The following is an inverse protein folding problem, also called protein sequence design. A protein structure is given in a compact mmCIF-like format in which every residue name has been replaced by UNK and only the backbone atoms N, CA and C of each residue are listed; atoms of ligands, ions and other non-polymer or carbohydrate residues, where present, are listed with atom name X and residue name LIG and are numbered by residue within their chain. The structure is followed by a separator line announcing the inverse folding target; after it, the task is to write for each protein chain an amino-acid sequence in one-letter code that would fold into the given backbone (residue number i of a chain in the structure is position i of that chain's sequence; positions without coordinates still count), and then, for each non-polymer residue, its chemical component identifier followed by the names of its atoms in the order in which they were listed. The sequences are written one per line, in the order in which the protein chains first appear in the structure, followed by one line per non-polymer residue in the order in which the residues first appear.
data_IF_469572785209
#
_entry.id   IF_469572785209
#
_cell.length_a   1.000
_cell.length_b   1.000
_cell.length_c   1.000
_cell.angle_alpha   90.00
_cell.angle_beta   90.00
_cell.angle_gamma   90.00
#
_symmetry.space_group_name_H-M   'P 1'
#
loop_
_entity.id
_entity.type
_entity.pdbx_description
1 polymer ?
#
# COMPACT_ATOMS: atom_id res chain seq x y z
N UNK A 1 0.28 -2.59 73.78
CA UNK A 1 1.16 -2.69 72.66
C UNK A 1 -0.11 -3.17 71.38
N UNK A 2 -0.23 -1.87 71.01
CA UNK A 2 -1.50 -1.93 69.59
C UNK A 2 -1.01 -2.00 68.37
N UNK A 3 -1.41 -3.34 68.10
CA UNK A 3 -0.66 -3.59 66.51
C UNK A 3 -1.76 -2.47 65.43
N UNK A 4 -0.93 -1.59 64.86
CA UNK A 4 -1.81 -0.67 63.90
C UNK A 4 -1.57 -1.75 62.39
N UNK A 5 -2.71 -2.25 62.34
CA UNK A 5 -3.22 -2.79 60.73
C UNK A 5 -2.65 -1.83 59.74
N UNK A 6 -1.86 -1.93 58.64
CA UNK A 6 -2.01 -0.98 57.57
C UNK A 6 -3.02 -2.41 56.74
N UNK A 7 -3.66 -1.63 55.60
CA UNK A 7 -4.57 -2.07 55.19
C UNK A 7 -3.76 -1.04 53.55
N UNK A 8 -3.11 -2.18 53.21
CA UNK A 8 -2.55 -1.48 51.34
C UNK A 8 -3.75 -1.86 50.72
N UNK A 9 -4.38 -0.50 50.07
CA UNK A 9 -5.27 -0.62 49.47
C UNK A 9 -4.73 -0.91 47.36
N UNK A 10 -5.15 -1.98 47.00
CA UNK A 10 -3.86 -2.08 45.64
C UNK A 10 -4.84 -0.88 44.50
N UNK A 11 -4.30 0.05 44.34
CA UNK A 11 -4.46 0.81 43.36
C UNK A 11 -4.51 -0.14 42.01
N UNK A 12 -5.46 -0.43 41.08
CA UNK A 12 -5.67 -0.97 40.13
C UNK A 12 -5.60 0.54 39.00
N UNK A 13 -4.29 0.61 38.11
CA UNK A 13 -4.41 1.33 37.05
C UNK A 13 -4.86 0.40 35.80
N UNK A 14 -6.26 0.62 35.34
CA UNK A 14 -6.82 0.57 34.16
C UNK A 14 -5.76 1.74 33.32
N UNK A 15 -4.92 1.08 32.61
CA UNK A 15 -4.89 1.82 31.62
C UNK A 15 -5.49 1.43 30.35
N UNK A 16 -6.43 3.02 30.39
CA UNK A 16 -7.10 3.04 29.59
C UNK A 16 -6.09 3.50 28.04
N UNK A 17 -6.00 2.58 27.22
CA UNK A 17 -5.06 2.88 26.06
C UNK A 17 -5.70 4.04 24.57
N UNK A 18 -5.85 5.01 25.29
CA UNK A 18 -6.10 5.85 24.45
C UNK A 18 -5.16 5.80 23.51
N UNK A 19 -6.35 4.78 22.09
CA UNK A 19 -5.71 4.96 20.83
C UNK A 19 -5.49 5.98 20.11
N UNK A 20 -3.85 6.82 19.96
CA UNK A 20 -4.28 7.88 19.16
C UNK A 20 -4.53 8.45 17.75
N UNK A 21 -5.42 8.91 17.29
CA UNK A 21 -6.10 8.88 15.95
C UNK A 21 -4.64 8.96 14.97
N UNK A 22 -4.60 7.81 14.28
CA UNK A 22 -3.93 7.96 13.37
C UNK A 22 -3.78 9.19 12.16
N UNK A 23 -2.59 9.42 11.10
CA UNK A 23 -2.95 10.03 9.95
C UNK A 23 -3.83 9.27 9.10
N UNK A 24 -3.78 7.97 8.92
CA UNK A 24 -4.77 7.33 8.28
C UNK A 24 -6.01 7.06 8.29
N UNK A 25 -6.28 7.35 9.83
CA UNK A 25 -7.88 7.85 9.90
C UNK A 25 -8.53 9.04 9.87
N UNK A 26 -7.63 10.42 9.81
CA UNK A 26 -7.75 11.29 9.75
C UNK A 26 -8.23 11.39 8.36
N UNK A 27 -7.26 10.74 7.58
CA UNK A 27 -7.56 10.67 5.91
C UNK A 27 -9.11 9.97 5.47
N UNK A 28 -8.87 8.84 6.01
CA UNK A 28 -10.59 7.99 5.71
C UNK A 28 -11.88 8.75 5.98
N UNK A 29 -11.27 9.50 7.26
CA UNK A 29 -12.66 10.40 7.67
C UNK A 29 -12.93 10.97 6.82
N UNK A 30 -12.04 12.19 6.22
CA UNK A 30 -11.84 12.77 5.29
C UNK A 30 -12.57 12.33 3.57
N UNK A 31 -11.89 11.23 3.21
CA UNK A 31 -12.50 10.21 2.00
C UNK A 31 -14.12 10.10 1.68
N UNK A 32 -14.60 9.95 3.08
CA UNK A 32 -16.17 9.40 3.47
C UNK A 32 -16.90 10.71 3.97
N UNK A 33 -16.24 11.72 4.28
CA UNK A 33 -17.15 12.90 4.69
C UNK A 33 -17.65 13.44 3.16
N UNK A 34 -18.81 13.59 2.76
CA UNK A 34 -19.72 14.07 1.34
C UNK A 34 -19.20 15.77 1.30
N UNK A 35 -19.22 16.30 2.68
CA UNK A 35 -19.33 17.40 2.95
C UNK A 35 -17.64 18.42 2.73
N UNK A 36 -17.03 17.40 2.92
CA UNK A 36 -15.56 17.72 3.39
C UNK A 36 -14.54 18.63 2.03
N UNK A 37 -14.04 19.87 2.57
CA UNK A 37 -13.97 20.05 1.58
C UNK A 37 -12.00 19.88 1.00
N UNK A 38 -11.49 18.95 2.05
CA UNK A 38 -10.48 18.52 1.75
C UNK A 38 -9.48 17.80 0.20
N UNK A 39 -8.69 18.39 0.12
CA UNK A 39 -8.25 18.29 -1.20
C UNK A 39 -7.35 17.24 -1.09
N UNK A 40 -7.14 16.04 -1.81
CA UNK A 40 -6.17 15.07 -1.64
C UNK A 40 -5.15 15.30 -2.72
N UNK A 41 -3.79 14.89 -2.01
CA UNK A 41 -2.46 15.07 -2.84
C UNK A 41 -2.35 13.71 -3.23
N UNK A 42 -2.19 12.96 -4.10
CA UNK A 42 -1.90 11.46 -4.85
C UNK A 42 -1.29 11.69 -5.89
N UNK A 43 -0.08 10.82 -4.74
CA UNK A 43 1.41 10.69 -5.75
C UNK A 43 1.24 9.62 -7.02
N UNK A 44 1.33 9.92 -7.92
CA UNK A 44 1.23 8.76 -9.22
C UNK A 44 2.51 7.81 -9.12
N UNK A 45 2.44 6.99 -9.04
CA UNK A 45 3.50 5.87 -8.96
C UNK A 45 4.49 5.99 -7.77
N UNK A 46 4.26 6.90 -6.87
CA UNK A 46 4.95 7.15 -6.17
C UNK A 46 5.82 8.37 -6.70
N UNK A 47 7.03 8.95 -5.86
CA UNK A 47 7.46 9.89 -6.57
C UNK A 47 8.79 9.52 -7.17
N UNK A 48 8.06 9.06 -8.77
CA UNK A 48 8.96 8.50 -9.66
C UNK A 48 9.75 9.70 -10.38
N UNK A 49 9.87 10.69 -9.91
CA UNK A 49 10.90 12.23 -9.85
C UNK A 49 12.03 11.80 -9.16
N UNK A 50 12.10 11.64 -8.13
CA UNK A 50 13.71 10.92 -7.43
C UNK A 50 13.75 9.49 -7.11
N UNK A 51 12.78 8.57 -7.33
CA UNK A 51 13.11 7.15 -7.63
C UNK A 51 12.46 6.89 -8.54
N UNK A 52 12.45 5.23 -9.36
CA UNK A 52 12.22 4.35 -10.06
C UNK A 52 10.24 4.75 -9.81
N UNK A 53 9.58 4.46 -10.50
CA UNK A 53 8.31 4.57 -10.53
C UNK A 53 7.62 3.19 -9.58
N UNK A 54 6.76 3.42 -9.56
CA UNK A 54 6.31 1.98 -8.40
C UNK A 54 7.45 1.31 -7.49
N UNK A 55 8.28 1.61 -6.90
CA UNK A 55 9.62 1.26 -6.42
C UNK A 55 8.83 1.22 -4.80
N UNK A 56 9.23 0.45 -3.78
CA UNK A 56 9.52 1.14 -2.45
C UNK A 56 10.06 2.12 -2.12
N UNK A 57 10.98 2.12 -3.12
CA UNK A 57 11.84 4.10 -2.23
C UNK A 57 11.15 5.03 -3.30
N UNK A 58 10.03 5.02 -4.14
CA UNK A 58 9.43 5.41 -4.53
C UNK A 58 8.23 5.99 -3.46
N UNK A 59 7.76 4.88 -2.69
CA UNK A 59 6.55 4.62 -2.44
C UNK A 59 7.19 5.83 -0.45
N UNK A 60 8.16 5.14 -0.24
CA UNK A 60 8.91 5.68 1.14
C UNK A 60 9.02 7.50 0.80
N UNK A 61 9.68 7.59 -0.34
CA UNK A 61 10.00 9.31 -0.54
C UNK A 61 8.47 9.93 -0.71
N UNK A 62 7.29 9.52 -1.17
CA UNK A 62 5.96 10.18 -1.41
C UNK A 62 5.26 9.90 0.38
N UNK A 63 5.65 9.15 1.08
CA UNK A 63 5.38 9.07 2.93
C UNK A 63 6.06 10.10 3.39
N UNK A 64 7.11 10.43 2.70
CA UNK A 64 8.27 11.82 3.64
C UNK A 64 7.54 12.98 3.26
N UNK A 65 7.24 12.91 1.90
CA UNK A 65 6.54 14.55 1.13
C UNK A 65 5.23 14.63 1.82
N UNK A 66 4.60 13.29 2.96
CA UNK A 66 3.35 13.65 3.61
C UNK A 66 2.12 13.71 2.52
N UNK A 67 2.34 13.10 1.33
CA UNK A 67 0.97 13.24 0.56
C UNK A 67 0.32 12.36 1.49
N UNK A 68 -1.18 12.17 0.63
CA UNK A 68 -2.14 11.48 1.65
C UNK A 68 -2.40 10.14 1.23
N UNK A 69 -2.28 9.92 -0.26
CA UNK A 69 -2.50 8.70 -1.15
C UNK A 69 -1.21 8.68 -2.17
N UNK A 70 -1.15 7.63 -2.14
CA UNK A 70 0.02 6.99 -3.52
C UNK A 70 -1.17 6.10 -4.23
N UNK A 71 -0.74 6.30 -5.62
CA UNK A 71 -1.43 5.49 -6.56
C UNK A 71 0.17 4.51 -6.98
N UNK A 72 -0.53 3.06 -7.26
CA UNK A 72 0.07 2.06 -7.95
C UNK A 72 -0.49 1.23 -8.78
N UNK A 73 0.34 0.80 -9.89
CA UNK A 73 -0.39 0.10 -10.51
C UNK A 73 0.24 -1.45 -10.17
N UNK A 74 -0.09 -2.62 -10.69
CA UNK A 74 -0.12 -3.80 -10.49
C UNK A 74 -0.45 -4.57 -11.61
N UNK A 75 0.77 -5.57 -11.81
CA UNK A 75 0.30 -6.70 -13.33
C UNK A 75 0.87 -8.31 -12.34
N UNK A 76 0.13 -9.27 -12.59
CA UNK A 76 -0.04 -10.30 -12.19
C UNK A 76 1.46 -11.46 -12.94
N UNK A 77 2.18 -12.17 -12.01
CA UNK A 77 2.91 -12.73 -12.51
C UNK A 77 2.78 -14.25 -12.93
N UNK A 78 3.69 -15.30 -13.60
CA UNK A 78 3.58 -16.43 -13.94
C UNK A 78 2.92 -17.35 -12.51
N UNK A 79 3.19 -17.47 -11.43
CA UNK A 79 2.72 -17.96 -10.20
C UNK A 79 1.42 -16.98 -9.41
N UNK A 80 1.03 -16.24 -10.24
CA UNK A 80 -0.39 -15.89 -9.40
C UNK A 80 0.40 -14.73 -8.85
N UNK A 81 0.98 -14.23 -8.68
CA UNK A 81 1.12 -12.96 -7.23
C UNK A 81 1.43 -11.69 -8.15
N UNK A 82 1.54 -10.46 -7.78
CA UNK A 82 1.40 -9.17 -8.27
C UNK A 82 2.79 -8.74 -8.00
N UNK A 83 2.89 -7.79 -8.89
CA UNK A 83 4.14 -7.40 -8.64
C UNK A 83 4.08 -5.54 -9.01
N UNK A 84 4.58 -4.52 -8.21
CA UNK A 84 4.09 -3.37 -8.60
C UNK A 84 5.33 -3.03 -10.08
N UNK A 85 4.61 -2.40 -10.98
CA UNK A 85 4.15 -2.23 -12.48
C UNK A 85 3.59 -2.02 -13.47
N UNK A 86 3.37 -0.64 -13.99
CA UNK A 86 2.35 -0.01 -14.97
C UNK A 86 2.61 -1.12 -16.62
N UNK A 87 3.79 -1.20 -17.13
CA UNK A 87 3.67 -1.83 -18.51
C UNK A 87 3.36 -3.17 -17.98
N UNK A 88 2.73 -4.01 -19.00
CA UNK A 88 2.75 -5.59 -19.01
C UNK A 88 4.03 -6.32 -19.58
N UNK A 89 5.23 -5.73 -19.60
CA UNK A 89 6.47 -6.13 -20.00
C UNK A 89 7.74 -5.07 -18.85
N UNK A 90 8.81 -5.93 -18.86
CA UNK A 90 9.84 -5.16 -17.88
C UNK A 90 10.55 -4.79 -18.79
N UNK A 91 10.03 -4.17 -20.84
CA UNK A 91 11.69 -3.49 -21.07
C UNK A 91 11.73 -2.08 -20.77
N UNK A 92 10.83 -1.25 -19.97
CA UNK A 92 10.34 0.19 -19.74
C UNK A 92 11.37 0.27 -18.63
N UNK A 93 10.98 -0.26 -17.64
CA UNK A 93 11.28 0.21 -16.37
C UNK A 93 12.40 -0.51 -15.11
N UNK A 94 12.60 -1.74 -16.44
CA UNK A 94 13.45 -2.18 -15.35
C UNK A 94 14.88 -2.87 -16.16
N UNK A 95 15.80 -3.79 -15.69
CA UNK A 95 16.88 -4.30 -16.74
C UNK A 95 16.11 -5.47 -17.34
N UNK A 96 14.94 -6.39 -17.06
CA UNK A 96 14.20 -7.54 -17.60
C UNK A 96 14.04 -7.12 -18.95
N UNK A 97 13.53 -8.13 -19.46
CA UNK A 97 13.00 -7.96 -21.11
C UNK A 97 11.44 -9.21 -21.10
N UNK A 98 10.54 -8.41 -21.98
CA UNK A 98 9.38 -8.97 -21.97
C UNK A 98 8.46 -9.21 -21.07
N UNK A 99 7.26 -10.06 -21.50
CA UNK A 99 5.84 -10.42 -20.73
C UNK A 99 6.32 -10.59 -19.40
N UNK A 100 5.80 -9.90 -18.22
CA UNK A 100 5.72 -9.93 -16.87
C UNK A 100 5.25 -11.52 -16.26
N UNK A 101 4.04 -11.91 -17.04
CA UNK A 101 3.15 -12.99 -16.71
C UNK A 101 4.05 -14.60 -17.15
N UNK A 102 5.28 -14.32 -18.17
CA UNK A 102 6.28 -15.07 -18.25
C UNK A 102 7.07 -15.45 -17.30
N UNK A 103 7.67 -14.39 -16.33
CA UNK A 103 8.17 -14.67 -15.10
C UNK A 103 7.65 -14.97 -13.60
N UNK A 104 8.04 -16.31 -13.06
CA UNK A 104 7.48 -16.03 -11.81
C UNK A 104 8.07 -15.13 -10.79
N UNK A 105 7.50 -15.10 -9.62
CA UNK A 105 8.04 -13.97 -8.47
C UNK A 105 9.63 -14.10 -7.98
N UNK A 106 10.03 -15.17 -7.81
CA UNK A 106 11.62 -15.62 -7.50
C UNK A 106 12.07 -15.30 -9.08
N UNK A 107 12.08 -15.29 -10.26
CA UNK A 107 12.98 -14.90 -11.45
C UNK A 107 12.87 -13.49 -11.63
N UNK A 108 12.16 -12.65 -11.12
CA UNK A 108 11.93 -11.37 -11.47
C UNK A 108 12.71 -10.93 -9.99
N UNK A 109 13.15 -11.25 -9.13
CA UNK A 109 14.03 -10.75 -8.26
C UNK A 109 15.24 -10.47 -8.97
N UNK A 110 15.91 -11.46 -9.85
CA UNK A 110 17.16 -10.93 -11.03
C UNK A 110 17.22 -9.34 -11.48
N UNK A 111 16.31 -8.79 -11.25
CA UNK A 111 16.05 -7.38 -12.07
C UNK A 111 15.95 -6.35 -11.07
N UNK A 112 16.40 -5.58 -11.98
CA UNK A 112 16.20 -4.25 -11.25
C UNK A 112 15.41 -3.18 -11.73
N UNK A 113 15.09 -2.21 -11.24
CA UNK A 113 14.17 -1.15 -11.51
C UNK A 113 15.14 0.05 -12.56
N UNK A 114 15.14 0.57 -12.96
CA UNK A 114 15.31 1.38 -14.11
C UNK A 114 14.64 3.11 -13.23
N UNK A 115 15.39 4.09 -13.14
CA UNK A 115 15.14 5.42 -13.24
C UNK A 115 13.53 6.20 -14.06
N UNK A 116 13.52 7.28 -14.04
CA UNK A 116 12.60 7.86 -15.20
C UNK A 116 13.15 8.26 -16.36
N UNK A 117 14.98 8.74 -16.09
CA UNK A 117 15.80 9.04 -17.33
C UNK A 117 16.05 7.58 -17.84
N UNK A 118 15.98 6.16 -17.44
CA UNK A 118 16.84 5.03 -18.01
C UNK A 118 18.09 4.18 -16.97
N UNK A 119 18.75 5.22 -16.41
CA UNK A 119 19.58 4.90 -15.45
C UNK A 119 18.63 3.38 -14.73
N UNK A 120 19.89 2.49 -14.84
CA UNK A 120 19.65 1.24 -13.90
C UNK A 120 19.82 1.41 -12.22
N UNK A 121 19.05 1.61 -11.28
CA UNK A 121 19.43 1.69 -10.10
C UNK A 121 19.82 -0.23 -9.56
N UNK A 122 19.67 0.58 -8.39
CA UNK A 122 19.77 -1.14 -7.39
C UNK A 122 18.35 -1.54 -6.53
N UNK A 123 17.34 -0.77 -7.20
CA UNK A 123 16.10 -0.69 -6.52
C UNK A 123 15.47 -2.62 -7.45
N UNK A 124 14.99 -3.30 -6.40
CA UNK A 124 14.26 -4.78 -6.91
C UNK A 124 12.85 -4.22 -7.52
N UNK A 125 11.79 -5.29 -8.26
CA UNK A 125 10.89 -5.12 -8.43
C UNK A 125 9.97 -5.47 -7.31
N UNK A 126 8.75 -4.71 -7.08
CA UNK A 126 8.75 -4.67 -5.19
C UNK A 126 7.36 -6.35 -6.06
N UNK A 127 7.01 -6.39 -5.14
CA UNK A 127 6.07 -7.39 -4.98
C UNK A 127 4.94 -6.33 -4.30
N UNK A 128 3.28 -6.62 -4.66
CA UNK A 128 2.04 -5.94 -4.10
C UNK A 128 2.32 -6.08 -2.83
N UNK A 129 2.21 -7.26 -2.16
CA UNK A 129 2.30 -6.63 -0.63
C UNK A 129 3.92 -6.20 -0.11
N UNK A 130 4.79 -6.83 -0.52
CA UNK A 130 5.98 -5.44 -0.05
C UNK A 130 5.29 -4.24 0.32
N UNK A 131 4.53 -3.56 -1.14
CA UNK A 131 4.76 -2.50 -1.38
C UNK A 131 3.40 -1.99 -0.12
N UNK A 132 2.17 -2.67 -0.35
CA UNK A 132 1.08 -2.28 1.43
C UNK A 132 2.18 -2.47 2.55
N UNK A 133 3.08 -3.32 2.99
CA UNK A 133 3.50 -3.37 3.63
C UNK A 133 3.99 -1.85 4.91
N UNK A 134 4.98 -1.45 3.16
CA UNK A 134 5.69 0.09 3.74
C UNK A 134 4.37 0.38 3.73
N UNK A 135 3.31 0.44 3.08
CA UNK A 135 1.65 1.71 3.05
C UNK A 135 1.43 1.59 4.59
N UNK A 136 1.30 0.75 5.14
CA UNK A 136 0.76 0.21 6.44
C UNK A 136 0.81 1.20 7.63
N UNK A 137 -0.64 1.91 7.70
CA UNK A 137 -0.73 2.89 8.65
C UNK A 137 -0.01 4.34 8.47
N UNK A 138 0.52 4.27 7.38
CA UNK A 138 1.29 5.74 6.72
C UNK A 138 0.85 6.47 5.59
N UNK A 139 0.28 5.75 5.09
CA UNK A 139 -0.23 6.56 3.64
C UNK A 139 -1.71 5.28 3.01
N UNK A 140 -2.52 6.47 2.33
CA UNK A 140 -3.88 5.50 1.76
C UNK A 140 -3.31 4.87 0.41
N UNK A 141 -3.65 3.82 -0.27
CA UNK A 141 -3.04 3.54 -1.58
C UNK A 141 -4.23 3.46 -2.40
N UNK A 142 -4.61 3.82 -3.41
CA UNK A 142 -5.14 3.23 -4.84
C UNK A 142 -4.36 2.36 -5.59
N UNK A 143 -5.05 1.41 -6.04
CA UNK A 143 -4.86 0.11 -6.78
C UNK A 143 -5.18 0.60 -8.06
N UNK A 144 -4.40 0.91 -9.32
CA UNK A 144 -4.93 0.85 -10.35
C UNK A 144 -5.23 -0.37 -11.05
N UNK A 145 -5.55 -0.60 -11.86
CA UNK A 145 -5.95 -2.04 -12.68
C UNK A 145 -6.48 -3.58 -11.51
N UNK A 146 -6.64 -2.72 -10.10
CA UNK A 146 -7.46 -3.75 -9.07
C UNK A 146 -8.38 -4.55 -9.67
N UNK A 147 -9.51 -3.60 -9.75
CA UNK A 147 -10.52 -4.25 -10.28
C UNK A 147 -10.81 -5.19 -11.34
N UNK A 148 -10.03 -5.69 -11.78
CA UNK A 148 -9.74 -6.63 -12.97
C UNK A 148 -9.08 -7.90 -12.29
N UNK A 149 -8.27 -7.75 -11.62
CA UNK A 149 -7.64 -9.01 -10.13
C UNK A 149 -8.33 -8.80 -8.81
N UNK A 150 -10.05 -8.65 -9.01
CA UNK A 150 -10.26 -7.86 -7.67
C UNK A 150 -10.00 -9.22 -6.46
N UNK A 151 -10.45 -10.83 -6.64
CA UNK A 151 -10.41 -11.60 -6.18
C UNK A 151 -9.18 -12.20 -6.10
N UNK A 152 -8.12 -11.90 -6.63
CA UNK A 152 -6.90 -12.49 -6.75
C UNK A 152 -6.03 -11.59 -5.48
N UNK A 153 -6.36 -10.23 -5.60
CA UNK A 153 -5.38 -9.22 -4.71
C UNK A 153 -6.25 -9.16 -3.06
N UNK A 154 -7.59 -9.43 -3.18
CA UNK A 154 -8.03 -9.24 -2.08
C UNK A 154 -7.77 -9.95 -0.76
N UNK A 155 -7.13 -11.05 -1.28
CA UNK A 155 -6.50 -11.90 0.19
C UNK A 155 -5.05 -11.53 0.38
N UNK A 156 -4.01 -10.63 -0.56
CA UNK A 156 -3.30 -10.07 -0.19
C UNK A 156 -3.22 -8.71 1.03
N UNK A 157 -4.74 -7.97 0.34
CA UNK A 157 -5.07 -6.76 1.19
C UNK A 157 -5.10 -7.29 2.36
N UNK A 158 -5.82 -8.31 2.79
CA UNK A 158 -6.00 -9.22 3.74
C UNK A 158 -5.85 -9.34 4.81
N UNK A 159 -4.68 -10.06 4.19
CA UNK A 159 -3.02 -10.67 5.11
C UNK A 159 -2.65 -9.46 5.51
N UNK A 160 -2.31 -8.14 4.62
CA UNK A 160 -1.87 -7.27 5.10
C UNK A 160 -2.61 -6.61 6.16
N UNK A 161 -3.36 -6.61 6.48
CA UNK A 161 -4.58 -5.84 7.05
C UNK A 161 -5.01 -4.14 6.44
N UNK A 162 -4.42 -4.50 5.38
CA UNK A 162 -4.96 -3.08 4.58
C UNK A 162 -6.12 -2.83 4.36
N UNK A 163 -7.17 -3.38 4.15
CA UNK A 163 -8.94 -3.36 3.73
C UNK A 163 -9.15 -1.84 3.78
N UNK A 164 -8.93 -1.36 4.57
CA UNK A 164 -9.67 0.03 5.44
C UNK A 164 -8.79 1.08 4.65
N UNK A 165 -7.50 0.73 4.15
CA UNK A 165 -6.64 1.94 3.26
C UNK A 165 -6.75 1.71 2.01
N UNK A 166 -6.89 0.58 1.52
CA UNK A 166 -6.46 0.56 -0.30
C UNK A 166 -7.97 0.90 -0.57
N UNK A 167 -7.95 1.82 -1.72
CA UNK A 167 -8.94 2.03 -3.44
C UNK A 167 -8.63 1.16 -4.31
N UNK A 168 -9.60 -0.13 -4.72
CA UNK A 168 -9.44 -0.31 -6.16
C UNK A 168 -10.30 0.16 -7.32
N UNK A 169 -9.14 0.94 -7.70
CA UNK A 169 -9.84 1.36 -9.28
C UNK A 169 -10.17 0.26 -10.09
N UNK A 170 -11.43 0.70 -10.52
CA UNK A 170 -12.30 -0.50 -11.48
C UNK A 170 -13.26 -0.23 -12.64
N UNK A 171 -13.57 -0.73 -13.21
CA UNK A 171 -14.72 -0.69 -14.18
C UNK A 171 -15.91 -1.28 -13.94
N UNK A 172 -16.22 -1.73 -12.94
CA UNK A 172 -17.49 -2.33 -12.94
C UNK A 172 -18.56 -1.41 -12.17
N UNK A 173 -19.74 -1.33 -12.01
CA UNK A 173 -21.03 -1.12 -11.33
C UNK A 173 -20.67 -1.33 -10.08
N UNK A 174 -20.44 -0.11 -8.81
CA UNK A 174 -20.45 -0.24 -7.91
C UNK A 174 -21.17 -1.89 -6.91
N UNK A 175 -22.99 -1.41 -7.33
CA UNK A 175 -23.76 -2.66 -6.93
C UNK A 175 -23.56 -4.26 -7.15
N UNK A 176 -22.46 -4.30 -8.67
CA UNK A 176 -21.82 -5.90 -8.41
C UNK A 176 -20.87 -5.82 -8.05
N UNK A 177 -19.60 -4.60 -7.54
CA UNK A 177 -18.92 -5.06 -6.55
C UNK A 177 -19.34 -5.44 -5.51
N UNK A 178 -20.65 -4.43 -4.42
CA UNK A 178 -20.68 -4.78 -3.38
C UNK A 178 -21.75 -6.26 -3.21
N UNK A 179 -22.28 -6.95 -4.12
CA UNK A 179 -22.69 -7.97 -4.17
C UNK A 179 -21.98 -9.46 -4.06
N UNK A 180 -20.69 -9.28 -4.85
CA UNK A 180 -19.54 -10.20 -5.30
C UNK A 180 -18.40 -10.26 -3.79
N UNK A 181 -18.66 -8.87 -3.35
CA UNK A 181 -17.31 -8.55 -1.72
C UNK A 181 -17.98 -8.00 -0.90
#
# INVERSE_FOLDING_TARGET
MTKKLFFLLPILLTAFSISAQTRTDKLLKNLHDNESKYIFVIAHRGDWRNAPENSLQSIEKAIAMKVDMIELDIQPTKDGNFICMHDETLDRTSTGKGPIKDYTTEELKKFVLRSGNGIKTRQPIPTLKEALNVCKGRILVNIDKGGTYIKEIMPIIQECGMEKQVIIKGYYPVEKVKKEY
#
